data_IF_676490994230
#
_entry.id   IF_676490994230
#
_cell.length_a   1.000
_cell.length_b   1.000
_cell.length_c   1.000
_cell.angle_alpha   90.00
_cell.angle_beta   90.00
_cell.angle_gamma   90.00
#
_symmetry.space_group_name_H-M   'P 1'
#
loop_
_entity.id
_entity.type
_entity.pdbx_description
1 polymer ?
#
# COMPACT_ATOMS: atom_id res chain seq x y z
N UNK A 1 -16.62 20.11 14.88
CA UNK A 1 -16.54 18.85 14.32
C UNK A 1 -15.51 19.23 13.37
N UNK A 2 -14.47 18.41 13.49
CA UNK A 2 -13.40 18.82 11.75
C UNK A 2 -13.70 17.29 11.85
N UNK A 3 -13.44 17.54 10.06
CA UNK A 3 -13.39 16.80 8.74
C UNK A 3 -11.71 16.61 8.86
N UNK A 4 -11.70 15.38 8.45
CA UNK A 4 -10.23 15.27 7.67
C UNK A 4 -10.21 15.26 6.19
N UNK A 5 -9.53 16.47 6.01
CA UNK A 5 -9.40 16.43 4.41
C UNK A 5 -8.63 15.74 3.62
N UNK A 6 -7.83 15.02 4.50
CA UNK A 6 -7.13 13.84 4.33
C UNK A 6 -7.07 12.69 4.74
N UNK A 7 -8.73 12.33 4.09
CA UNK A 7 -8.95 11.04 4.53
C UNK A 7 -8.24 10.01 3.66
N UNK A 8 -8.20 8.84 3.76
CA UNK A 8 -7.69 7.87 3.28
C UNK A 8 -8.34 7.58 1.65
N UNK A 9 -8.26 7.63 0.78
CA UNK A 9 -9.00 6.96 0.04
C UNK A 9 -8.43 5.56 -0.79
N UNK A 10 -9.53 4.58 -1.06
CA UNK A 10 -9.48 3.46 -1.12
C UNK A 10 -9.00 2.87 -2.45
N UNK A 11 -8.40 1.65 -2.48
CA UNK A 11 -8.45 1.24 -4.27
C UNK A 11 -8.67 -0.02 -4.06
N UNK A 12 -9.20 -0.76 -4.31
CA UNK A 12 -9.84 -2.67 -4.20
C UNK A 12 -9.15 -3.15 -5.27
N UNK A 13 -8.92 -4.45 -5.17
CA UNK A 13 -8.53 -5.60 -5.44
C UNK A 13 -8.57 -5.48 -7.20
N UNK A 14 -9.73 -5.10 -7.72
CA UNK A 14 -9.88 -5.02 -9.06
C UNK A 14 -9.30 -4.11 -9.94
N UNK A 15 -9.60 -2.60 -8.84
CA UNK A 15 -8.87 -1.95 -9.69
C UNK A 15 -7.75 -1.72 -9.75
N UNK A 16 -6.61 -2.34 -8.51
CA UNK A 16 -5.45 -2.53 -8.28
C UNK A 16 -4.61 -3.42 -9.91
N UNK A 17 -5.63 -4.63 -9.77
CA UNK A 17 -5.06 -5.58 -10.78
C UNK A 17 -5.04 -4.54 -12.13
N UNK A 18 -6.12 -4.06 -12.64
CA UNK A 18 -6.28 -3.11 -13.93
C UNK A 18 -5.24 -2.45 -14.11
N UNK A 19 -4.54 -1.47 -12.48
CA UNK A 19 -3.71 -0.97 -12.87
C UNK A 19 -1.92 -1.34 -12.93
N UNK A 20 -2.38 -2.78 -12.28
CA UNK A 20 -0.87 -3.40 -12.87
C UNK A 20 -0.81 -4.20 -14.44
N UNK A 21 -1.97 -4.16 -14.74
CA UNK A 21 -2.16 -5.02 -15.95
C UNK A 21 -1.93 -3.82 -17.18
N UNK A 22 -2.18 -2.79 -16.87
CA UNK A 22 -2.00 -1.30 -17.69
C UNK A 22 -0.35 -0.89 -17.85
N UNK A 23 0.45 -1.50 -17.26
CA UNK A 23 1.93 -0.81 -17.14
C UNK A 23 2.12 0.70 -16.84
N UNK A 24 0.99 1.01 -15.64
CA UNK A 24 1.11 2.30 -15.24
C UNK A 24 2.15 2.26 -14.18
N UNK A 25 2.92 3.62 -14.16
CA UNK A 25 4.00 3.37 -13.29
C UNK A 25 3.68 3.86 -11.54
N UNK A 26 3.31 3.03 -10.92
CA UNK A 26 3.14 3.29 -9.80
C UNK A 26 4.23 2.78 -8.45
N UNK A 27 4.00 3.44 -7.41
CA UNK A 27 4.69 3.06 -6.33
C UNK A 27 4.07 2.16 -5.68
N UNK A 28 3.90 0.46 -5.29
CA UNK A 28 3.20 -0.24 -4.16
C UNK A 28 4.06 -0.59 -2.87
N UNK A 29 3.77 0.10 -1.75
CA UNK A 29 4.00 0.11 -0.90
C UNK A 29 3.65 -1.13 0.33
N UNK A 30 4.60 -1.74 1.10
CA UNK A 30 4.26 -2.74 1.95
C UNK A 30 4.32 -2.35 3.21
N UNK A 31 3.90 -1.87 4.48
CA UNK A 31 3.78 -1.58 5.57
C UNK A 31 3.86 -2.29 6.77
N UNK A 32 3.96 -4.17 6.00
CA UNK A 32 3.67 -4.62 7.52
C UNK A 32 5.09 -4.94 8.00
N UNK A 33 5.32 -6.45 8.40
CA UNK A 33 6.87 -6.50 8.97
C UNK A 33 7.98 -7.00 7.94
N UNK A 34 8.93 -7.93 8.24
CA UNK A 34 10.04 -8.14 7.35
C UNK A 34 9.51 -9.69 7.27
N UNK A 35 9.02 -9.97 8.45
CA UNK A 35 8.39 -12.00 8.92
C UNK A 35 7.41 -12.00 7.85
N UNK A 36 5.92 -11.54 7.67
CA UNK A 36 5.17 -11.08 6.64
C UNK A 36 5.59 -11.01 5.28
N UNK A 37 6.29 -9.77 5.22
CA UNK A 37 6.70 -9.65 3.52
C UNK A 37 7.10 -10.97 3.25
N UNK A 38 8.73 -11.67 3.97
CA UNK A 38 9.02 -12.67 3.45
C UNK A 38 8.50 -14.44 3.17
N UNK A 39 6.99 -14.03 3.77
CA UNK A 39 6.03 -15.32 3.85
C UNK A 39 5.49 -14.91 2.72
N UNK A 40 4.78 -13.62 2.18
CA UNK A 40 4.34 -13.49 1.04
C UNK A 40 4.40 -12.18 1.11
N UNK A 41 4.14 -11.65 -0.78
CA UNK A 41 4.15 -10.15 -0.40
C UNK A 41 3.52 -9.80 -1.78
N UNK A 42 2.81 -8.86 -2.39
CA UNK A 42 2.25 -8.45 -3.73
C UNK A 42 3.35 -8.43 -4.74
N UNK A 43 4.17 -8.77 -5.99
CA UNK A 43 4.87 -8.73 -6.51
C UNK A 43 5.12 -7.27 -6.65
N UNK A 44 6.28 -7.16 -6.73
CA UNK A 44 6.46 -5.68 -7.35
C UNK A 44 5.99 -4.85 -6.37
N UNK A 45 5.90 -4.86 -5.17
CA UNK A 45 5.75 -4.37 -3.72
C UNK A 45 7.34 -3.89 -3.24
N UNK A 46 7.11 -3.16 -2.56
CA UNK A 46 8.40 -2.48 -1.85
C UNK A 46 8.34 -2.32 0.05
N UNK A 47 9.01 -2.90 0.72
CA UNK A 47 8.99 -2.71 2.08
C UNK A 47 9.66 -1.67 2.86
N UNK A 48 8.12 -1.06 3.79
CA UNK A 48 8.72 -0.14 4.42
C UNK A 48 8.07 -0.53 5.83
N UNK A 49 8.69 -1.18 6.50
CA UNK A 49 7.48 -1.31 8.01
C UNK A 49 7.26 -0.28 8.57
N UNK A 50 6.10 -0.41 9.31
CA UNK A 50 5.37 1.06 9.89
C UNK A 50 6.60 2.01 10.38
N UNK A 51 6.87 0.84 11.51
CA UNK A 51 7.82 1.99 12.25
C UNK A 51 9.13 2.49 11.85
N UNK A 52 9.33 2.50 10.38
CA UNK A 52 10.61 2.75 10.01
C UNK A 52 9.96 3.88 8.91
N UNK A 53 8.83 4.19 8.56
CA UNK A 53 8.28 4.78 7.62
C UNK A 53 8.87 6.09 7.56
N UNK A 54 8.64 6.67 8.98
CA UNK A 54 9.17 7.95 9.05
C UNK A 54 10.97 8.50 8.92
N UNK A 55 11.31 7.23 9.55
CA UNK A 55 12.90 7.63 9.45
C UNK A 55 13.22 7.24 7.57
N UNK A 56 12.54 6.57 6.43
CA UNK A 56 12.89 6.53 5.35
C UNK A 56 12.09 6.99 4.23
N UNK A 57 10.94 7.86 5.31
CA UNK A 57 9.95 9.10 3.98
C UNK A 57 10.80 9.23 2.86
N UNK A 58 12.05 9.27 2.97
CA UNK A 58 12.25 10.18 1.07
C UNK A 58 12.73 8.90 0.53
N UNK A 59 12.43 8.22 0.98
CA UNK A 59 12.46 6.59 -0.17
C UNK A 59 10.95 6.81 -1.24
N UNK A 60 10.37 7.59 -0.61
CA UNK A 60 9.51 7.41 -1.51
C UNK A 60 9.21 8.52 -2.39
N UNK A 61 8.42 7.89 -3.90
CA UNK A 61 8.19 8.81 -4.99
C UNK A 61 7.53 9.80 -4.83
N UNK A 62 7.15 11.24 -4.95
CA UNK A 62 7.08 12.50 -5.39
C UNK A 62 5.57 12.45 -5.92
N UNK A 63 6.13 12.17 -7.30
CA UNK A 63 5.52 12.51 -8.17
C UNK A 63 4.94 10.99 -9.08
N UNK A 64 4.93 9.90 -8.15
CA UNK A 64 4.05 8.72 -8.74
C UNK A 64 2.69 8.39 -7.29
N UNK A 65 1.78 7.91 -8.04
CA UNK A 65 0.89 7.19 -7.73
C UNK A 65 1.47 6.53 -6.50
N UNK A 66 0.85 6.73 -5.15
CA UNK A 66 1.32 5.58 -4.04
C UNK A 66 0.15 4.76 -4.30
N UNK A 67 0.37 3.07 -3.74
CA UNK A 67 -0.63 2.22 -3.25
C UNK A 67 -0.04 1.80 -1.95
N UNK A 68 -0.40 1.71 -0.95
CA UNK A 68 -0.12 1.34 -0.10
C UNK A 68 -1.13 0.11 0.89
N UNK A 69 -0.51 -1.15 1.20
CA UNK A 69 -1.27 -2.04 1.64
C UNK A 69 -0.50 -2.96 2.73
N UNK A 70 -1.09 -3.34 3.84
CA UNK A 70 -0.82 -4.39 4.68
C UNK A 70 -1.59 -5.41 5.08
N UNK A 71 -1.77 -6.55 6.09
CA UNK A 71 -2.43 -7.61 5.90
C UNK A 71 -4.00 -7.12 5.90
N UNK A 72 -4.52 -6.10 6.57
CA UNK A 72 -6.07 -6.49 6.72
C UNK A 72 -6.78 -4.98 5.99
N UNK A 73 -5.44 -3.69 5.66
CA UNK A 73 -6.16 -2.63 5.63
C UNK A 73 -6.07 -1.71 7.15
N UNK A 74 -6.08 -2.15 7.55
CA UNK A 74 -5.94 -1.19 9.02
C UNK A 74 -4.49 -0.02 9.50
N UNK A 75 -3.13 -1.10 9.80
CA UNK A 75 -1.91 -0.07 9.35
C UNK A 75 -1.73 0.67 8.24
N UNK A 76 -2.19 0.09 7.07
CA UNK A 76 -2.21 1.17 6.10
C UNK A 76 -2.91 1.92 6.24
N UNK A 77 -3.99 1.87 6.41
CA UNK A 77 -4.57 3.23 6.48
C UNK A 77 -4.40 4.22 7.10
N UNK A 78 -3.59 4.17 7.94
CA UNK A 78 -2.94 4.99 8.74
C UNK A 78 -2.12 6.08 8.59
N UNK A 79 -1.08 5.11 7.42
CA UNK A 79 -0.02 5.49 6.68
C UNK A 79 -0.46 6.06 5.83
N UNK A 80 -1.44 5.52 4.83
CA UNK A 80 -2.12 6.45 3.71
C UNK A 80 -2.94 7.62 4.25
N UNK A 81 -3.45 7.70 5.08
CA UNK A 81 -3.91 9.34 6.12
C UNK A 81 -2.87 10.03 6.12
N UNK A 82 -1.39 9.48 6.44
CA UNK A 82 -0.19 10.50 7.13
C UNK A 82 0.33 10.91 5.57
N UNK A 83 0.45 9.80 4.77
CA UNK A 83 1.32 10.52 3.63
C UNK A 83 0.11 11.18 2.59
N UNK A 84 -1.10 11.51 2.85
CA UNK A 84 -1.64 12.22 1.89
C UNK A 84 -2.21 13.38 2.75
N UNK A 85 -1.56 13.81 3.84
CA UNK A 85 -1.73 14.86 4.70
C UNK A 85 -0.06 15.98 4.47
N UNK A 86 0.85 14.58 3.92
CA UNK A 86 1.98 15.51 3.43
C UNK A 86 2.44 15.47 2.00
N UNK A 87 1.20 15.20 1.30
CA UNK A 87 0.54 15.63 -0.11
C UNK A 87 0.97 14.64 -0.37
N UNK A 88 1.49 13.59 -0.24
CA UNK A 88 1.66 12.29 -1.53
C UNK A 88 -0.04 12.08 -2.39
N UNK A 89 0.16 11.50 -3.24
CA UNK A 89 -0.99 10.76 -3.93
C UNK A 89 -1.10 9.55 -3.96
N UNK A 90 -1.57 8.89 -2.62
CA UNK A 90 -1.83 7.65 -1.68
C UNK A 90 -3.58 6.92 -1.78
N UNK A 91 -3.09 6.11 -2.43
CA UNK A 91 -4.39 4.80 -1.52
C UNK A 91 -4.19 3.86 -1.25
N UNK A 92 -4.85 3.21 -0.01
CA UNK A 92 -5.07 2.60 0.42
C UNK A 92 -5.92 1.06 -0.12
N UNK A 93 -4.96 -0.24 -0.01
CA UNK A 93 -5.50 -1.39 -0.68
C UNK A 93 -6.53 -1.73 -0.12
N UNK A 94 -8.04 -1.45 -0.03
CA UNK A 94 -9.05 -1.90 0.81
C UNK A 94 -8.96 -3.54 0.92
N UNK A 95 -8.81 -3.76 2.15
CA UNK A 95 -8.62 -5.52 2.81
C UNK A 95 -7.82 -5.84 2.28
N UNK A 96 -6.04 -5.70 2.20
CA UNK A 96 -5.16 -5.44 2.42
C UNK A 96 -4.85 -6.76 1.64
N UNK A 97 -3.93 -7.45 1.68
CA UNK A 97 -2.98 -8.69 0.80
C UNK A 97 -4.08 -9.39 1.30
N UNK A 98 -4.82 -9.82 1.93
CA UNK A 98 -5.86 -11.42 2.66
C UNK A 98 -6.82 -10.89 1.73
N UNK A 99 -7.61 -9.53 1.41
CA UNK A 99 -8.81 -9.28 0.45
C UNK A 99 -7.87 -9.91 -1.07
N UNK A 100 -7.06 -9.25 -1.57
CA UNK A 100 -5.87 -9.34 -2.62
C UNK A 100 -5.78 -10.67 -3.03
N UNK A 101 -5.34 -11.57 -2.13
CA UNK A 101 -5.72 -13.39 -2.41
C UNK A 101 -7.49 -13.55 -2.65
N UNK A 102 -8.25 -13.54 -1.53
CA UNK A 102 -8.85 -14.02 -2.05
C UNK A 102 -10.17 -13.71 -2.56
N UNK A 103 -9.34 -12.59 -3.95
CA UNK A 103 -9.80 -11.91 -4.97
C UNK A 103 -9.76 -12.71 -6.20
N UNK A 104 -8.72 -13.75 -6.36
CA UNK A 104 -8.08 -14.51 -6.97
C UNK A 104 -7.02 -14.29 -7.63
N UNK A 105 -6.17 -13.22 -6.93
CA UNK A 105 -4.85 -12.87 -7.14
C UNK A 105 -3.92 -13.60 -6.27
N UNK A 106 -2.72 -14.10 -6.69
CA UNK A 106 -1.92 -14.72 -6.19
C UNK A 106 -0.84 -13.72 -5.59
N UNK A 107 -0.12 -13.90 -4.17
CA UNK A 107 0.77 -13.04 -3.62
C UNK A 107 1.78 -13.89 -3.70
N UNK A 108 3.01 -13.47 -3.92
CA UNK A 108 4.24 -14.44 -4.21
C UNK A 108 4.86 -14.45 -2.92
N UNK A 109 5.48 -15.72 -2.65
CA UNK A 109 6.02 -16.51 -1.44
C UNK A 109 7.67 -15.85 -1.81
N UNK A 110 8.08 -15.03 -0.57
CA UNK A 110 9.88 -14.92 -0.91
C UNK A 110 10.68 -15.98 -0.60
N UNK A 111 11.87 -15.92 -0.76
CA UNK A 111 12.25 -17.11 -0.39
C UNK A 111 13.58 -16.49 0.77
#
# INVERSE_FOLDING_TARGET
MFFNTYSCQNIGPEELTEKIKSGEDFFLLDVRTPTEYAAQSIEGSFLIPLQELERRIDELPREKDIVVYCRVGNRSAYVCSHLARMGYNVKNLEGGIMLWNMSGNVSMAKA
#
